data_IF_946693810487
#
_entry.id   IF_946693810487
#
_cell.length_a   1.000
_cell.length_b   1.000
_cell.length_c   1.000
_cell.angle_alpha   90.00
_cell.angle_beta   90.00
_cell.angle_gamma   90.00
#
_symmetry.space_group_name_H-M   'P 1'
#
loop_
_entity.id
_entity.type
_entity.pdbx_description
1 polymer ?
#
# COMPACT_ATOMS: atom_id res chain seq x y z
N UNK A 1 23.07 -4.71 -8.62
CA UNK A 1 22.35 -4.03 -7.38
C UNK A 1 21.12 -3.52 -7.66
N UNK A 2 21.12 -3.20 -8.95
CA UNK A 2 19.64 -2.87 -9.54
C UNK A 2 18.45 -3.64 -9.36
N UNK A 3 18.39 -5.13 -9.65
CA UNK A 3 17.28 -6.22 -9.64
C UNK A 3 16.92 -5.92 -8.32
N UNK A 4 17.69 -5.84 -7.38
CA UNK A 4 16.62 -6.30 -5.61
C UNK A 4 16.10 -4.49 -5.75
N UNK A 5 16.64 -3.61 -6.20
CA UNK A 5 15.52 -2.40 -5.95
C UNK A 5 14.48 -2.31 -6.56
N UNK A 6 14.27 -2.92 -7.84
CA UNK A 6 13.18 -3.04 -8.71
C UNK A 6 11.80 -4.03 -7.46
N UNK A 7 12.64 -5.45 -7.19
CA UNK A 7 11.82 -6.39 -6.98
C UNK A 7 11.11 -5.70 -5.69
N UNK A 8 12.33 -5.28 -5.00
CA UNK A 8 11.82 -4.55 -3.72
C UNK A 8 10.16 -3.42 -3.71
N UNK A 9 10.10 -2.31 -4.87
CA UNK A 9 9.26 -1.94 -5.57
C UNK A 9 8.03 -3.00 -6.10
N UNK A 10 8.54 -3.26 -6.55
CA UNK A 10 6.66 -4.22 -7.14
C UNK A 10 6.53 -5.09 -5.88
N UNK A 11 6.76 -5.69 -4.75
CA UNK A 11 6.61 -6.26 -3.60
C UNK A 11 5.78 -5.02 -3.03
N UNK A 12 6.51 -3.57 -2.52
CA UNK A 12 5.96 -2.70 -1.99
C UNK A 12 4.44 -2.21 -2.74
N UNK A 13 4.27 -1.98 -3.79
CA UNK A 13 3.28 -1.93 -4.79
C UNK A 13 1.97 -2.64 -4.69
N UNK A 14 2.58 -4.21 -4.39
CA UNK A 14 1.49 -5.27 -4.04
C UNK A 14 0.72 -4.90 -2.82
N UNK A 15 2.18 -5.07 -1.76
CA UNK A 15 1.40 -4.69 -0.47
C UNK A 15 0.57 -3.56 0.06
N UNK A 16 1.11 -3.07 -1.07
CA UNK A 16 -0.29 -1.41 -0.68
C UNK A 16 -1.36 -1.54 -1.32
N UNK A 17 -1.34 -2.30 -2.50
CA UNK A 17 -2.69 -2.80 -2.62
C UNK A 17 -3.72 -3.59 -1.98
N UNK A 18 -2.86 -4.89 -1.94
CA UNK A 18 -3.14 -5.86 -1.01
C UNK A 18 -3.96 -5.07 0.42
N UNK A 19 -3.12 -4.58 0.52
CA UNK A 19 -3.33 -4.12 2.51
C UNK A 19 -4.58 -2.77 2.00
N UNK A 20 -4.84 -2.03 1.01
CA UNK A 20 -5.59 -1.29 0.49
C UNK A 20 -7.14 -1.93 0.63
N UNK A 21 -7.02 -2.70 -0.12
CA UNK A 21 -8.33 -3.84 -0.46
C UNK A 21 -8.64 -4.30 0.80
N UNK A 22 -8.10 -4.82 2.04
CA UNK A 22 -8.21 -5.38 3.25
C UNK A 22 -8.94 -4.24 3.64
N UNK A 23 -8.90 -2.79 3.67
CA UNK A 23 -9.13 -1.84 4.36
C UNK A 23 -10.51 -1.74 3.89
N UNK A 24 -10.31 -1.45 2.50
CA UNK A 24 -11.78 -1.19 1.88
C UNK A 24 -12.76 -2.02 2.68
N UNK A 25 -12.34 -3.53 2.21
CA UNK A 25 -13.28 -4.64 2.96
C UNK A 25 -13.78 -4.52 4.21
N UNK A 26 -13.45 -3.13 4.98
CA UNK A 26 -13.56 -3.02 6.73
C UNK A 26 -12.76 -3.96 7.44
N UNK A 27 -11.49 -4.66 6.69
CA UNK A 27 -10.91 -5.11 7.67
C UNK A 27 -10.00 -3.72 8.29
N UNK A 28 -9.16 -3.98 9.61
CA UNK A 28 -8.53 -3.15 10.48
C UNK A 28 -7.00 -3.53 9.93
N UNK A 29 -6.58 -2.23 9.66
CA UNK A 29 -4.94 -2.56 8.74
C UNK A 29 -4.03 -1.41 9.51
N UNK A 30 -2.99 -2.00 10.28
CA UNK A 30 -2.53 -0.89 11.06
C UNK A 30 -0.61 -1.11 9.64
N UNK A 31 -0.76 0.10 9.38
CA UNK A 31 0.33 1.06 8.27
C UNK A 31 1.29 1.30 8.91
N UNK A 32 1.48 1.59 10.63
CA UNK A 32 2.62 1.51 11.39
C UNK A 32 3.47 0.31 11.52
N UNK A 33 2.83 -1.02 12.16
CA UNK A 33 3.51 -2.45 11.87
C UNK A 33 3.58 -2.73 10.89
N UNK A 34 3.53 -2.27 9.20
CA UNK A 34 3.84 -2.62 8.05
C UNK A 34 5.26 -2.07 7.87
N UNK A 35 4.86 -0.75 8.07
CA UNK A 35 5.87 0.57 7.42
C UNK A 35 7.25 0.49 8.54
N UNK A 36 7.06 -0.52 9.59
CA UNK A 36 8.06 -0.18 10.87
C UNK A 36 9.37 -0.98 10.65
N UNK A 37 9.77 -1.52 9.44
CA UNK A 37 11.33 -1.75 8.55
C UNK A 37 11.37 -1.69 7.72
N UNK A 38 10.51 -0.39 7.21
CA UNK A 38 10.33 0.73 5.98
C UNK A 38 11.78 1.54 6.20
N UNK A 39 12.45 2.24 5.57
CA UNK A 39 13.37 3.50 5.50
C UNK A 39 12.23 4.76 5.38
N UNK A 40 12.46 5.99 5.37
CA UNK A 40 11.58 7.06 5.35
C UNK A 40 11.35 7.27 4.31
N UNK A 41 11.99 6.80 2.84
CA UNK A 41 11.76 7.21 1.70
C UNK A 41 10.65 6.25 1.20
N UNK A 42 11.20 4.68 1.55
CA UNK A 42 10.03 3.66 1.22
C UNK A 42 8.82 3.94 2.10
N UNK A 43 8.69 3.95 3.20
CA UNK A 43 7.56 4.69 4.36
C UNK A 43 7.05 5.52 3.56
N UNK A 44 7.34 6.40 3.03
CA UNK A 44 6.29 7.49 2.21
C UNK A 44 5.90 6.89 0.98
N UNK A 45 6.75 6.72 -0.04
CA UNK A 45 6.22 5.86 -1.07
C UNK A 45 5.11 4.96 -0.68
N UNK A 46 5.28 3.96 0.25
CA UNK A 46 4.50 3.27 0.20
C UNK A 46 2.83 3.41 0.84
N UNK A 47 2.53 3.91 2.08
CA UNK A 47 1.69 5.08 2.19
C UNK A 47 1.25 6.41 1.56
N UNK A 48 2.00 6.32 0.13
CA UNK A 48 1.43 7.73 -0.82
C UNK A 48 0.73 6.36 -1.63
N UNK A 49 1.18 5.50 -2.23
CA UNK A 49 0.26 4.60 -2.52
C UNK A 49 -0.64 3.32 -2.21
N UNK A 50 -0.70 3.17 -0.93
CA UNK A 50 -1.90 2.65 0.16
C UNK A 50 -3.07 4.07 -0.55
N UNK A 51 -2.82 4.87 -0.04
CA UNK A 51 -3.99 5.71 0.21
C UNK A 51 -4.43 5.85 -1.40
N UNK A 52 -3.57 5.96 -2.43
CA UNK A 52 -4.00 5.89 -4.07
C UNK A 52 -5.33 4.85 -4.21
N UNK A 53 -4.80 3.45 -3.80
CA UNK A 53 -5.23 2.35 -3.93
C UNK A 53 -6.85 2.57 -3.26
N UNK A 54 -6.58 3.18 -1.91
CA UNK A 54 -7.52 3.25 -0.81
C UNK A 54 -8.66 3.83 -1.26
N UNK A 55 -8.19 5.08 -1.62
CA UNK A 55 -9.40 6.28 -2.65
C UNK A 55 -10.16 5.57 -3.82
N UNK A 56 -9.30 4.91 -4.44
CA UNK A 56 -9.97 4.38 -6.11
C UNK A 56 -10.55 3.43 -5.69
N UNK A 57 -10.84 2.16 -4.86
CA UNK A 57 -11.18 1.50 -4.49
C UNK A 57 -12.58 1.91 -3.75
N UNK A 58 -12.52 2.99 -2.81
CA UNK A 58 -13.90 3.35 -2.14
C UNK A 58 -14.92 4.38 -3.29
N UNK A 59 -14.47 4.51 -4.08
CA UNK A 59 -14.89 5.98 -5.28
C UNK A 59 -15.58 4.53 -6.17
N UNK A 60 -14.77 3.74 -6.61
CA UNK A 60 -15.51 2.54 -7.25
C UNK A 60 -16.74 1.48 -6.34
N UNK A 61 -16.57 1.44 -4.98
CA UNK A 61 -17.15 0.72 -4.41
C UNK A 61 -18.62 1.87 -4.20
N UNK A 62 -18.47 3.57 -4.44
CA UNK A 62 -20.10 4.44 -4.39
C UNK A 62 -20.50 4.18 -6.11
N UNK A 63 -20.02 3.75 -6.76
CA UNK A 63 -20.68 3.71 -8.36
C UNK A 63 -21.60 2.41 -8.73
N UNK A 64 -21.32 1.47 -7.72
CA UNK A 64 -22.39 0.14 -7.61
C UNK A 64 -23.81 0.64 -6.73
#
# INVERSE_FOLDING_TARGET
MKQQDVMSLQNFDFLALSFAQMQSQGRRVDTEAITGNMDRDGKTWFLKRYNYYLNHLRNEALTE
#
